data_IF_016635426118
#
_entry.id   IF_016635426118
#
_cell.length_a   1.000
_cell.length_b   1.000
_cell.length_c   1.000
_cell.angle_alpha   90.00
_cell.angle_beta   90.00
_cell.angle_gamma   90.00
#
_symmetry.space_group_name_H-M   'P 1'
#
loop_
_entity.id
_entity.type
_entity.pdbx_description
1 polymer ?
#
# COMPACT_ATOMS: atom_id res chain seq x y z
N UNK A 1 -10.52 -6.21 9.93
CA UNK A 1 -10.52 -5.32 9.33
C UNK A 1 -11.95 -5.85 8.67
N UNK A 2 -13.01 -5.14 8.44
CA UNK A 2 -14.52 -5.07 7.87
C UNK A 2 -14.47 -4.89 6.79
N UNK A 3 -15.00 -5.48 5.99
CA UNK A 3 -15.69 -5.11 4.55
C UNK A 3 -15.50 -4.14 3.85
N UNK A 4 -16.29 -2.80 4.18
CA UNK A 4 -16.11 -1.86 4.41
C UNK A 4 -14.83 -1.14 3.78
N UNK A 5 -13.82 -1.47 5.28
CA UNK A 5 -12.57 -1.11 4.74
C UNK A 5 -11.71 -1.54 3.66
N UNK A 6 -11.80 -3.02 3.53
CA UNK A 6 -10.96 -4.04 2.21
C UNK A 6 -11.57 -3.02 1.08
N UNK A 7 -13.26 -3.09 0.80
CA UNK A 7 -13.75 -2.33 -0.41
C UNK A 7 -13.23 -1.18 -0.52
N UNK A 8 -12.53 0.06 0.47
CA UNK A 8 -11.75 1.11 0.34
C UNK A 8 -10.67 1.10 0.02
N UNK A 9 -9.73 0.57 0.22
CA UNK A 9 -8.33 -0.06 0.22
C UNK A 9 -8.44 -0.57 -1.29
N UNK A 10 -9.52 -1.55 -1.79
CA UNK A 10 -9.22 -1.82 -2.95
C UNK A 10 -9.71 -0.90 -4.03
N UNK A 11 -10.85 0.19 -3.96
CA UNK A 11 -10.88 0.92 -4.85
C UNK A 11 -10.00 2.58 -5.05
N UNK A 12 -9.17 2.25 -3.82
CA UNK A 12 -7.58 3.30 -3.71
C UNK A 12 -6.97 2.75 -4.86
N UNK A 13 -6.66 1.15 -4.77
CA UNK A 13 -5.60 0.48 -5.77
C UNK A 13 -6.21 0.71 -6.83
N UNK A 14 -7.24 0.42 -7.32
CA UNK A 14 -7.88 0.33 -8.79
C UNK A 14 -7.72 1.52 -9.50
N UNK A 15 -6.49 2.22 -9.80
CA UNK A 15 -6.26 3.06 -10.66
C UNK A 15 -4.75 3.13 -10.81
N UNK A 16 -4.31 2.51 -12.18
CA UNK A 16 -2.96 2.57 -12.61
C UNK A 16 -1.53 3.38 -11.70
N UNK A 17 -2.00 4.59 -11.86
CA UNK A 17 -1.04 5.65 -11.08
C UNK A 17 -0.83 5.47 -9.49
N UNK A 18 -2.20 4.84 -9.19
CA UNK A 18 -2.14 4.63 -7.43
C UNK A 18 -1.84 3.28 -7.08
N UNK A 19 -1.29 2.05 -7.84
CA UNK A 19 -1.10 1.20 -7.72
C UNK A 19 0.33 1.38 -8.12
N UNK A 20 1.12 2.18 -9.28
CA UNK A 20 2.13 2.27 -9.56
C UNK A 20 2.77 2.81 -8.57
N UNK A 21 2.15 4.12 -7.85
CA UNK A 21 3.00 4.69 -6.64
C UNK A 21 2.46 3.70 -5.06
N UNK A 22 1.76 2.69 -5.10
CA UNK A 22 1.40 1.80 -4.06
C UNK A 22 2.98 1.13 -4.27
N UNK A 23 3.52 0.52 -5.07
CA UNK A 23 4.74 -0.86 -5.69
C UNK A 23 5.50 0.23 -5.15
N UNK A 24 6.10 1.46 -5.77
CA UNK A 24 7.35 1.99 -5.36
C UNK A 24 7.54 2.17 -4.44
N UNK A 25 6.30 2.80 -2.66
CA UNK A 25 6.40 2.75 -1.81
C UNK A 25 6.26 1.36 -1.12
N UNK A 26 6.10 0.19 -1.25
CA UNK A 26 6.15 -1.08 -1.06
C UNK A 26 7.75 -1.35 -1.48
N UNK A 27 8.31 -1.20 -2.40
CA UNK A 27 9.79 -1.02 -2.95
C UNK A 27 10.76 -0.58 -2.08
N UNK A 28 10.02 0.72 -1.57
CA UNK A 28 10.93 1.74 -0.72
C UNK A 28 10.92 1.24 0.31
N UNK A 29 10.58 0.31 1.12
CA UNK A 29 9.81 -0.62 2.04
C UNK A 29 9.99 0.72 3.83
N UNK A 30 10.58 1.05 4.77
CA UNK A 30 10.93 1.38 5.95
C UNK A 30 10.94 3.09 5.55
N UNK A 31 12.14 3.06 4.69
CA UNK A 31 12.83 4.31 4.44
C UNK A 31 11.63 4.93 3.66
N UNK A 32 10.46 4.37 3.14
CA UNK A 32 9.76 5.38 2.51
C UNK A 32 10.29 6.19 1.06
N UNK A 33 9.34 7.29 -0.07
CA UNK A 33 10.04 7.77 -0.07
C UNK A 33 9.15 9.14 -0.65
N UNK A 34 10.64 10.36 -0.94
CA UNK A 34 9.16 11.72 -0.72
C UNK A 34 8.75 11.82 -2.30
N UNK A 35 7.44 12.95 -2.26
CA UNK A 35 6.66 12.79 -3.41
C UNK A 35 7.39 13.28 -4.36
N UNK A 36 8.55 14.49 -4.25
CA UNK A 36 8.96 14.85 -5.44
C UNK A 36 9.34 13.73 -6.14
N UNK A 37 10.12 12.69 -5.63
CA UNK A 37 10.73 11.80 -6.15
C UNK A 37 9.82 10.39 -6.82
N UNK A 38 9.11 9.87 -5.90
CA UNK A 38 7.46 9.78 -7.12
C UNK A 38 7.34 9.88 -7.65
N UNK A 39 6.74 11.51 -7.92
CA UNK A 39 6.87 12.14 -9.23
C UNK A 39 7.20 11.96 -10.27
N UNK A 40 8.65 12.47 -9.97
CA UNK A 40 9.34 11.89 -11.07
C UNK A 40 9.26 10.61 -11.98
N UNK A 41 9.09 9.72 -10.47
CA UNK A 41 9.21 8.31 -11.51
C UNK A 41 8.03 7.50 -11.89
N UNK A 42 7.18 8.23 -11.48
CA UNK A 42 5.58 8.21 -12.32
C UNK A 42 5.29 9.01 -13.31
N UNK A 43 6.43 10.10 -13.97
CA UNK A 43 5.76 10.94 -14.88
C UNK A 43 4.68 11.67 -14.77
N UNK A 44 4.61 12.20 -13.47
CA UNK A 44 3.11 12.43 -12.86
C UNK A 44 3.14 13.82 -12.62
N UNK A 45 2.36 15.05 -12.99
CA UNK A 45 2.42 16.37 -11.80
C UNK A 45 2.22 16.76 -10.43
N UNK A 46 2.71 17.01 -10.25
CA UNK A 46 2.82 17.20 -8.44
C UNK A 46 1.02 17.53 -8.15
N UNK A 47 0.30 18.22 -8.59
CA UNK A 47 -0.86 18.28 -8.06
C UNK A 47 -1.55 17.30 -8.15
N UNK A 48 -1.65 16.48 -9.49
CA UNK A 48 -2.06 14.55 -9.82
C UNK A 48 -1.51 14.35 -7.98
N UNK A 49 -0.56 13.85 -8.18
CA UNK A 49 0.04 13.13 -7.30
C UNK A 49 -0.20 13.43 -5.75
N UNK A 50 -0.23 14.43 -5.78
CA UNK A 50 -0.78 14.89 -4.08
C UNK A 50 -2.64 14.10 -4.42
N UNK A 51 -3.36 14.17 -5.21
CA UNK A 51 -4.87 13.91 -4.92
C UNK A 51 -4.60 12.15 -4.83
N UNK A 52 -3.54 11.60 -5.70
CA UNK A 52 -3.17 9.86 -5.45
C UNK A 52 -3.17 9.37 -3.94
N UNK A 53 -1.71 10.76 -3.84
CA UNK A 53 -1.25 9.93 -2.05
C UNK A 53 -2.55 10.74 -1.27
N UNK A 54 -3.51 11.62 -0.93
CA UNK A 54 -4.26 11.58 -0.18
C UNK A 54 -5.67 10.70 -0.19
N UNK A 55 -5.83 10.23 -1.72
CA UNK A 55 -6.79 8.96 -1.78
C UNK A 55 -6.12 7.74 -0.94
N UNK A 56 -4.82 6.86 -0.96
CA UNK A 56 -4.34 6.18 -0.76
C UNK A 56 -4.28 6.51 0.81
N UNK A 57 -4.08 7.38 1.41
CA UNK A 57 -3.76 8.07 3.00
C UNK A 57 -4.85 7.84 3.56
N UNK A 58 -5.86 8.36 2.77
CA UNK A 58 -7.27 8.20 2.96
C UNK A 58 -8.28 6.19 3.22
N UNK A 59 -7.43 5.73 2.07
CA UNK A 59 -7.99 4.17 2.59
C UNK A 59 -7.13 3.72 3.26
N UNK A 60 -6.30 4.59 4.43
CA UNK A 60 -5.17 3.61 5.25
C UNK A 60 -3.84 2.65 4.78
N UNK A 61 -3.89 2.85 3.16
CA UNK A 61 -2.21 2.45 2.83
C UNK A 61 -1.30 2.68 3.37
N UNK A 62 -1.44 4.42 3.08
CA UNK A 62 -0.10 4.63 3.36
C UNK A 62 -0.16 5.64 4.61
N UNK A 63 0.88 6.23 4.49
CA UNK A 63 1.32 7.32 5.92
C UNK A 63 2.56 8.08 5.61
N UNK A 64 1.92 9.52 5.47
CA UNK A 64 3.29 10.90 5.25
C UNK A 64 3.77 10.49 6.41
N UNK A 65 5.27 11.06 6.85
CA UNK A 65 5.97 11.38 7.71
C UNK A 65 7.17 12.33 7.50
N UNK A 66 6.70 13.43 8.06
CA UNK A 66 7.66 14.57 7.84
C UNK A 66 8.70 14.46 8.52
N UNK A 67 10.09 14.95 7.77
CA UNK A 67 11.36 14.47 8.20
C UNK A 67 12.03 16.09 7.38
N UNK A 68 12.25 16.88 8.38
CA UNK A 68 12.79 18.33 8.31
C UNK A 68 11.69 18.91 7.27
N UNK A 69 12.61 19.29 6.12
CA UNK A 69 11.67 20.28 4.95
C UNK A 69 10.86 19.15 4.09
N UNK A 70 10.79 18.21 3.81
CA UNK A 70 10.68 17.41 3.13
C UNK A 70 9.64 16.38 3.80
N UNK A 71 8.19 15.46 2.69
CA UNK A 71 7.11 14.80 3.31
C UNK A 71 7.74 13.29 3.05
N UNK A 72 7.97 12.61 3.51
CA UNK A 72 8.40 11.12 2.83
C UNK A 72 7.10 10.44 3.16
N UNK A 73 6.89 9.35 1.81
CA UNK A 73 5.27 8.63 2.07
C UNK A 73 5.63 6.99 2.38
N UNK A 74 5.33 5.77 3.44
CA UNK A 74 5.53 4.81 3.37
C UNK A 74 4.34 3.78 3.35
N UNK A 75 4.54 2.67 3.25
CA UNK A 75 3.23 1.98 3.32
C UNK A 75 2.95 1.61 4.88
N UNK A 76 1.53 1.42 5.38
CA UNK A 76 1.01 0.94 6.88
C UNK A 76 0.90 -0.59 6.42
N UNK A 77 2.18 -1.27 7.13
CA UNK A 77 2.55 -2.50 6.97
C UNK A 77 1.03 -3.68 7.34
N UNK A 78 0.73 -2.95 8.56
CA UNK A 78 -0.10 -3.55 9.02
C UNK A 78 -1.43 -3.74 8.77
N UNK A 79 -2.14 -2.37 8.02
CA UNK A 79 -3.45 -2.47 6.92
C UNK A 79 -3.01 -3.28 5.85
N UNK A 80 -1.47 -3.16 5.46
CA UNK A 80 -1.43 -4.02 3.97
C UNK A 80 -1.73 -5.45 4.05
N UNK A 81 -1.05 -5.79 5.35
CA UNK A 81 -1.24 -7.08 5.73
C UNK A 81 -2.29 -7.61 5.70
N UNK A 82 -3.37 -7.06 7.03
CA UNK A 82 -4.66 -7.00 7.11
C UNK A 82 -5.48 -7.20 6.03
N UNK A 83 -5.63 -6.26 5.01
CA UNK A 83 -5.99 -6.62 3.39
C UNK A 83 -5.79 -8.09 2.88
N UNK A 84 -4.51 -7.99 2.52
CA UNK A 84 -4.17 -9.84 2.06
C UNK A 84 -4.64 -10.78 2.81
N UNK A 85 -4.63 -10.34 4.59
CA UNK A 85 -5.13 -12.13 5.33
C UNK A 85 -7.17 -11.87 4.97
N UNK A 86 -7.45 -10.69 4.81
CA UNK A 86 -8.73 -10.71 4.42
C UNK A 86 -9.54 -11.61 2.74
N UNK A 87 -8.23 -11.35 1.93
CA UNK A 87 -8.81 -11.77 0.56
C UNK A 87 -8.05 -13.31 0.99
N UNK A 88 -7.32 -13.13 1.46
CA UNK A 88 -6.93 -14.92 1.82
C UNK A 88 -7.43 -15.89 2.39
N UNK A 89 -8.16 -15.47 3.86
CA UNK A 89 -8.71 -16.15 4.71
C UNK A 89 -9.39 -17.25 4.78
N UNK A 90 -10.12 -17.65 3.43
CA UNK A 90 -11.17 -18.55 2.96
C UNK A 90 -10.39 -18.79 1.42
N UNK A 91 -9.59 -18.08 1.22
CA UNK A 91 -9.16 -18.35 -0.15
C UNK A 91 -9.13 -20.77 -0.96
N UNK A 92 -9.34 -20.62 -1.81
CA UNK A 92 -9.60 -21.76 -2.22
C UNK A 92 -10.10 -23.10 -1.10
N UNK A 93 -11.60 -22.16 -0.80
CA UNK A 93 -11.82 -23.05 0.27
C UNK A 93 -11.38 -23.50 1.42
N UNK A 94 -10.52 -22.56 2.26
CA UNK A 94 -9.72 -22.67 3.51
C UNK A 94 -8.42 -23.55 3.18
N UNK A 95 -8.00 -23.18 1.95
CA UNK A 95 -7.03 -24.39 1.46
C UNK A 95 -6.00 -22.77 0.71
N UNK A 96 -5.28 -22.33 1.05
CA UNK A 96 -4.64 -21.04 0.36
C UNK A 96 -3.34 -21.97 -0.15
N UNK A 97 -2.95 -23.28 0.22
CA UNK A 97 -1.65 -23.49 -0.52
C UNK A 97 -2.35 -23.76 -1.95
N UNK A 98 -3.30 -23.84 -2.38
CA UNK A 98 -3.63 -24.26 -4.00
C UNK A 98 -3.38 -23.14 -4.55
N UNK A 99 -3.47 -22.08 -3.95
CA UNK A 99 -3.48 -20.93 -4.60
C UNK A 99 -1.79 -19.99 -4.35
N UNK A 100 -1.09 -21.03 -4.11
CA UNK A 100 0.23 -20.50 -3.70
C UNK A 100 0.58 -19.56 -3.07
N UNK A 101 -0.37 -19.52 -1.61
CA UNK A 101 -0.39 -18.67 -0.97
C UNK A 101 0.01 -19.62 0.68
N UNK A 102 1.57 -18.99 1.08
CA UNK A 102 1.25 -19.54 2.29
C UNK A 102 1.19 -18.84 3.22
N UNK A 103 0.32 -19.79 4.33
CA UNK A 103 -0.33 -19.42 5.86
C UNK A 103 0.31 -18.47 6.16
N UNK A 104 0.15 -17.00 6.58
CA UNK A 104 1.27 -16.02 6.59
C UNK A 104 2.12 -16.51 8.48
N UNK A 105 2.90 -16.81 7.87
CA UNK A 105 3.58 -16.82 9.49
C UNK A 105 4.69 -15.89 8.94
N UNK A 106 4.02 -14.91 9.46
CA UNK A 106 4.91 -13.31 9.64
C UNK A 106 6.51 -13.75 10.05
N UNK A 107 7.58 -13.62 9.07
CA UNK A 107 8.71 -13.22 9.27
C UNK A 107 9.34 -11.91 9.49
N UNK A 108 8.80 -10.85 10.14
CA UNK A 108 8.83 -9.40 9.90
C UNK A 108 9.88 -8.73 10.61
N UNK A 109 11.18 -10.10 10.33
CA UNK A 109 12.63 -9.97 10.05
C UNK A 109 13.47 -8.76 9.66
N UNK A 110 12.48 -8.38 8.64
CA UNK A 110 13.15 -7.84 7.35
C UNK A 110 12.52 -6.96 6.49
N UNK A 111 11.34 -5.85 7.37
CA UNK A 111 11.65 -4.67 6.80
C UNK A 111 12.07 -3.75 7.73
#
# INVERSE_FOLDING_TARGET
MESSDAVAALSALAHDTRLGLFRLLVQAGDAGMAAGDIAEQLDVAPSTLSHHLTQLEQAGLIVARRKSRHIFYGIIVENVSALLSYLTEECCAGRPELCGIAAAQADISSC
#
